data_IF_983450541638
#
_entry.id   IF_983450541638
#
_cell.length_a   1.000
_cell.length_b   1.000
_cell.length_c   1.000
_cell.angle_alpha   90.00
_cell.angle_beta   90.00
_cell.angle_gamma   90.00
#
_symmetry.space_group_name_H-M   'P 1'
#
loop_
_entity.id
_entity.type
_entity.pdbx_description
1 polymer ?
#
# COMPACT_ATOMS: atom_id res chain seq x y z
N UNK A 1 -16.40 -13.80 4.63
CA UNK A 1 -15.04 -13.12 4.51
C UNK A 1 -15.88 -11.69 3.97
N UNK A 2 -14.70 -10.80 4.40
CA UNK A 2 -15.29 -9.57 4.28
C UNK A 2 -14.57 -9.28 2.99
N UNK A 3 -15.28 -9.08 1.72
CA UNK A 3 -14.89 -8.89 0.65
C UNK A 3 -14.16 -7.67 0.56
N UNK A 4 -14.94 -6.49 1.38
CA UNK A 4 -14.36 -5.14 1.12
C UNK A 4 -13.60 -4.77 2.12
N UNK A 5 -12.90 -5.16 2.79
CA UNK A 5 -11.30 -4.74 3.49
C UNK A 5 -10.73 -4.39 2.46
N UNK A 6 -10.59 -4.74 1.72
CA UNK A 6 -9.63 -4.13 0.78
C UNK A 6 -10.23 -2.77 0.52
N UNK A 7 -11.20 -1.77 0.18
CA UNK A 7 -11.99 -0.81 0.47
C UNK A 7 -11.73 -0.27 1.46
N UNK A 8 -11.73 -0.73 2.98
CA UNK A 8 -11.35 0.11 3.82
C UNK A 8 -10.10 0.62 3.90
N UNK A 9 -8.95 -0.28 3.62
CA UNK A 9 -7.66 -0.48 3.90
C UNK A 9 -7.38 0.70 2.98
N UNK A 10 -7.73 1.00 1.42
CA UNK A 10 -7.69 1.95 0.64
C UNK A 10 -7.81 3.33 1.27
N UNK A 11 -8.99 3.45 1.29
CA UNK A 11 -9.44 4.65 1.90
C UNK A 11 -9.13 5.11 3.35
N UNK A 12 -8.40 4.45 4.28
CA UNK A 12 -7.97 4.58 5.13
C UNK A 12 -6.29 5.04 4.90
N UNK A 13 -5.52 4.20 4.02
CA UNK A 13 -4.35 4.56 3.31
C UNK A 13 -4.48 6.16 2.66
N UNK A 14 -5.40 6.51 1.98
CA UNK A 14 -5.68 7.55 0.97
C UNK A 14 -6.04 8.90 2.24
N UNK A 15 -6.67 8.62 3.16
CA UNK A 15 -6.81 9.67 4.47
C UNK A 15 -5.36 10.18 4.80
N UNK A 16 -4.65 9.00 5.01
CA UNK A 16 -3.51 8.81 6.07
C UNK A 16 -2.70 10.27 4.94
N UNK A 17 -2.80 9.81 3.83
CA UNK A 17 -2.05 10.21 2.84
C UNK A 17 -2.34 11.90 2.59
N UNK A 18 -3.39 11.98 2.44
CA UNK A 18 -3.85 13.45 2.52
C UNK A 18 -3.60 14.43 4.00
N UNK A 19 -3.33 13.48 4.93
CA UNK A 19 -2.89 14.11 5.63
C UNK A 19 -1.29 14.46 6.35
N UNK A 20 -0.81 13.86 5.67
CA UNK A 20 0.69 14.48 5.20
C UNK A 20 1.24 15.07 4.64
N UNK A 21 0.49 15.61 3.59
CA UNK A 21 0.57 17.14 3.06
C UNK A 21 1.92 17.46 2.22
N UNK A 22 2.57 16.27 1.87
CA UNK A 22 4.21 16.57 1.53
C UNK A 22 3.88 17.76 -0.10
N UNK A 23 4.95 18.52 -0.19
CA UNK A 23 4.85 19.79 -1.11
C UNK A 23 4.52 18.80 -2.71
N UNK A 24 5.07 17.70 -2.74
CA UNK A 24 5.53 16.92 -4.41
C UNK A 24 3.70 16.38 -4.38
N UNK A 25 3.01 15.58 -3.36
CA UNK A 25 1.83 15.48 -3.50
C UNK A 25 1.93 14.01 -4.35
N UNK A 26 1.55 12.97 -3.22
CA UNK A 26 1.46 11.76 -3.79
C UNK A 26 -0.25 11.35 -4.00
N UNK A 27 -0.60 10.62 -5.27
CA UNK A 27 -1.92 10.29 -5.29
C UNK A 27 -1.79 8.45 -5.30
N UNK A 28 -2.96 7.72 -4.24
CA UNK A 28 -3.12 6.65 -3.99
C UNK A 28 -4.21 6.77 -4.60
N UNK A 29 -4.15 4.72 -5.56
CA UNK A 29 -4.78 5.03 -6.84
C UNK A 29 -4.84 3.16 -6.97
N UNK A 30 -6.22 2.50 -7.19
CA UNK A 30 -6.35 1.33 -7.65
C UNK A 30 -5.52 0.55 -8.83
N UNK A 31 -5.55 1.41 -9.44
CA UNK A 31 -4.40 1.23 -11.00
C UNK A 31 -3.77 2.44 -11.68
N UNK A 32 -2.75 2.07 -12.18
CA UNK A 32 -1.91 3.02 -12.91
C UNK A 32 -3.07 3.77 -13.51
N UNK A 33 -2.87 5.23 -13.94
CA UNK A 33 -3.39 5.57 -15.08
C UNK A 33 -2.88 6.09 -16.48
N UNK A 34 -3.63 5.85 -17.78
CA UNK A 34 -2.49 6.16 -18.75
C UNK A 34 -1.72 7.26 -18.74
N UNK A 35 -1.71 8.31 -18.56
CA UNK A 35 -0.85 9.62 -18.36
C UNK A 35 -1.08 9.79 -16.57
N UNK A 36 0.00 9.24 -15.84
CA UNK A 36 0.13 9.16 -14.38
C UNK A 36 0.70 10.36 -13.78
N UNK A 37 0.43 11.30 -13.20
CA UNK A 37 0.89 12.66 -12.79
C UNK A 37 1.71 11.92 -11.24
N UNK A 38 3.00 11.92 -11.16
CA UNK A 38 4.08 11.03 -10.51
C UNK A 38 4.45 12.37 -9.10
N UNK A 39 4.80 11.60 -7.70
CA UNK A 39 4.62 10.91 -7.80
C UNK A 39 3.19 10.14 -7.61
N UNK A 40 2.89 8.56 -7.91
CA UNK A 40 1.53 7.88 -7.60
C UNK A 40 2.20 6.99 -7.03
N UNK A 41 1.08 6.10 -6.13
CA UNK A 41 1.14 5.17 -5.20
C UNK A 41 -0.13 4.10 -5.84
N UNK A 42 0.20 3.29 -6.40
CA UNK A 42 -0.68 1.93 -6.72
C UNK A 42 -1.03 0.90 -5.47
N UNK A 43 -2.24 0.82 -4.98
CA UNK A 43 -2.65 -0.33 -4.01
C UNK A 43 -3.67 -1.35 -4.26
N UNK A 44 -2.75 -2.21 -3.99
CA UNK A 44 -3.39 -3.85 -4.94
C UNK A 44 -3.65 -4.52 -3.65
N UNK A 45 -4.47 -5.60 -4.15
CA UNK A 45 -5.18 -6.56 -3.56
C UNK A 45 -4.66 -7.74 -4.10
N UNK A 46 -3.92 -8.79 -3.41
CA UNK A 46 -3.12 -10.11 -3.95
C UNK A 46 -3.64 -11.46 -3.47
N UNK A 47 -4.58 -11.26 -2.62
CA UNK A 47 -5.14 -12.21 -1.46
C UNK A 47 -5.79 -12.01 -0.15
N UNK A 48 -6.95 -12.53 -0.49
CA UNK A 48 -7.88 -12.62 0.76
C UNK A 48 -8.84 -14.04 0.57
N UNK A 49 -7.94 -14.76 1.73
CA UNK A 49 -8.69 -16.27 1.87
C UNK A 49 -8.70 -16.38 3.58
N UNK A 50 -9.78 -17.99 3.33
CA UNK A 50 -10.15 -17.49 4.91
C UNK A 50 -9.23 -18.30 5.25
N UNK A 51 -8.63 -17.79 6.45
CA UNK A 51 -7.56 -18.72 7.78
C UNK A 51 -8.55 -20.03 8.45
N UNK A 52 -8.24 -21.23 7.82
CA UNK A 52 -8.72 -22.36 8.32
C UNK A 52 -8.29 -22.55 10.00
N UNK A 53 -7.17 -21.81 10.19
CA UNK A 53 -6.61 -21.95 11.68
C UNK A 53 -7.41 -21.15 12.78
N UNK A 54 -8.00 -20.12 12.07
CA UNK A 54 -8.40 -19.27 13.01
C UNK A 54 -10.13 -19.59 12.98
N UNK A 55 -10.47 -19.98 11.82
CA UNK A 55 -12.27 -19.56 11.72
C UNK A 55 -13.05 -20.69 12.78
N UNK A 56 -13.87 -20.23 12.95
CA UNK A 56 -14.99 -20.94 13.77
C UNK A 56 -16.43 -20.00 13.80
N UNK A 57 -17.09 -20.73 14.50
CA UNK A 57 -18.71 -20.68 14.27
C UNK A 57 -18.85 -19.10 14.38
N UNK A 58 -18.23 -18.50 15.34
CA UNK A 58 -18.45 -17.29 16.13
C UNK A 58 -17.37 -16.43 15.02
N UNK A 59 -16.04 -16.23 14.79
CA UNK A 59 -14.80 -15.47 14.15
C UNK A 59 -14.37 -15.80 13.31
N UNK A 60 -14.70 -15.16 12.25
CA UNK A 60 -13.57 -15.39 10.87
C UNK A 60 -12.27 -14.57 10.82
N UNK A 61 -11.42 -15.32 10.55
CA UNK A 61 -10.23 -14.50 9.86
C UNK A 61 -9.89 -14.85 8.63
N UNK A 62 -9.50 -13.41 7.95
CA UNK A 62 -8.89 -13.64 6.42
C UNK A 62 -7.50 -13.45 6.20
N UNK A 63 -6.82 -14.67 5.94
CA UNK A 63 -5.57 -13.82 5.47
C UNK A 63 -5.39 -12.90 3.91
N UNK A 64 -5.06 -11.53 4.47
CA UNK A 64 -4.95 -10.72 3.33
C UNK A 64 -3.53 -10.56 3.07
N UNK A 65 -3.38 -10.49 1.66
CA UNK A 65 -1.89 -10.11 0.96
C UNK A 65 -2.33 -8.71 0.18
N UNK A 66 -1.00 -7.84 0.43
CA UNK A 66 -1.52 -6.69 -0.41
C UNK A 66 0.24 -5.90 -0.52
N UNK A 67 0.02 -4.63 -2.33
CA UNK A 67 1.37 -4.86 -3.13
C UNK A 67 0.87 -3.20 -3.03
N UNK A 68 2.09 -2.31 -2.71
CA UNK A 68 1.94 -0.89 -2.94
C UNK A 68 3.05 -0.67 -3.97
N UNK A 69 3.03 -0.26 -4.99
CA UNK A 69 4.13 0.23 -5.81
C UNK A 69 3.67 1.60 -5.91
N UNK A 70 5.15 2.27 -5.68
CA UNK A 70 5.64 3.56 -5.72
C UNK A 70 6.20 4.13 -6.63
N UNK A 71 5.98 4.72 -7.55
CA UNK A 71 6.33 5.41 -8.68
C UNK A 71 6.68 6.99 -8.53
N UNK A 72 8.10 7.66 -8.53
CA UNK A 72 8.50 8.80 -8.52
C UNK A 72 9.43 9.38 -9.45
N UNK A 73 8.91 10.46 -9.90
CA UNK A 73 10.28 11.19 -10.75
C UNK A 73 11.23 12.03 -10.12
N UNK A 74 12.11 12.68 -10.13
CA UNK A 74 12.89 14.00 -9.67
C UNK A 74 12.33 15.15 -10.41
N UNK A 75 11.86 15.86 -8.95
CA UNK A 75 11.31 17.49 -8.71
C UNK A 75 12.27 18.51 -8.20
N UNK A 76 13.03 19.10 -8.98
CA UNK A 76 13.99 20.36 -9.13
C UNK A 76 15.06 19.64 -8.55
N UNK A 77 15.37 19.86 -7.34
CA UNK A 77 16.30 19.38 -6.40
C UNK A 77 16.07 17.84 -5.46
N UNK A 78 14.95 17.53 -5.98
CA UNK A 78 14.26 16.48 -4.77
C UNK A 78 14.38 14.99 -5.84
N UNK A 79 14.95 14.28 -5.36
CA UNK A 79 15.08 13.69 -6.15
C UNK A 79 14.92 12.20 -6.35
N UNK A 80 14.30 11.46 -7.54
CA UNK A 80 13.16 10.36 -7.56
C UNK A 80 13.28 9.41 -6.35
N UNK A 81 14.57 9.01 -5.87
CA UNK A 81 14.94 7.99 -4.77
C UNK A 81 14.32 8.68 -3.39
N UNK A 82 14.75 9.69 -3.15
CA UNK A 82 14.27 10.72 -1.74
C UNK A 82 12.72 11.09 -1.73
N UNK A 83 12.22 10.91 -2.79
CA UNK A 83 10.70 11.18 -2.92
C UNK A 83 9.95 9.73 -2.69
N UNK A 84 10.18 8.51 -3.22
CA UNK A 84 9.91 7.20 -3.44
C UNK A 84 10.16 6.70 -1.86
N UNK A 85 11.41 6.62 -1.28
CA UNK A 85 11.54 6.22 0.17
C UNK A 85 10.28 7.02 1.22
N UNK A 86 10.29 8.80 0.72
CA UNK A 86 9.34 9.51 1.78
C UNK A 86 8.14 8.88 1.92
N UNK A 87 7.57 8.49 0.34
CA UNK A 87 6.05 8.10 0.69
C UNK A 87 6.02 6.34 1.07
N UNK A 88 7.22 5.73 0.73
CA UNK A 88 7.40 4.36 1.14
C UNK A 88 7.31 4.53 2.87
N UNK A 89 8.59 4.87 3.42
CA UNK A 89 7.72 5.07 4.86
C UNK A 89 6.69 5.88 5.34
N UNK A 90 5.67 6.72 4.78
CA UNK A 90 4.55 7.12 5.12
C UNK A 90 3.51 6.04 5.17
N UNK A 91 3.35 4.95 3.87
CA UNK A 91 2.73 3.93 3.68
C UNK A 91 3.21 2.81 4.62
N UNK A 92 4.57 2.43 4.78
CA UNK A 92 4.67 1.68 5.99
C UNK A 92 4.34 1.84 7.33
N UNK A 93 4.23 3.39 7.99
CA UNK A 93 4.32 3.43 8.88
C UNK A 93 2.17 3.60 9.26
N UNK A 94 1.81 3.59 8.26
CA UNK A 94 0.01 4.02 8.38
C UNK A 94 -0.12 2.25 8.52
N UNK A 95 0.01 1.23 7.55
CA UNK A 95 -0.04 -0.24 7.18
C UNK A 95 0.49 -0.96 8.20
N UNK A 96 1.60 -0.78 9.55
CA UNK A 96 2.04 -1.45 10.16
C UNK A 96 1.35 -1.19 11.20
N UNK A 97 0.80 0.25 11.25
CA UNK A 97 -0.25 0.94 12.58
C UNK A 97 -1.33 0.50 12.72
N UNK A 98 -1.82 -0.19 11.64
CA UNK A 98 -2.93 -0.88 11.50
C UNK A 98 -3.10 -2.56 11.95
N UNK A 99 -2.14 -3.15 11.62
CA UNK A 99 -1.41 -4.15 11.96
C UNK A 99 -0.95 -5.44 10.70
N UNK A 100 -0.94 -4.51 9.58
CA UNK A 100 -0.02 -5.21 8.59
C UNK A 100 1.17 -5.52 8.52
N UNK A 101 1.81 -6.74 8.43
CA UNK A 101 3.26 -6.85 8.32
C UNK A 101 3.88 -7.14 7.00
N UNK A 102 5.01 -6.03 6.67
CA UNK A 102 5.53 -5.99 5.86
C UNK A 102 6.74 -6.90 5.64
N UNK A 103 6.17 -8.06 4.39
CA UNK A 103 7.20 -9.13 3.92
C UNK A 103 8.14 -9.30 3.02
N UNK A 104 8.71 -7.60 2.26
CA UNK A 104 9.42 -7.79 1.13
C UNK A 104 9.02 -5.72 1.08
N UNK A 105 10.45 -5.62 0.31
CA UNK A 105 10.34 -4.16 -0.10
C UNK A 105 11.77 -4.37 -0.89
N UNK A 106 11.51 -3.62 -2.37
CA UNK A 106 12.14 -4.16 -3.47
C UNK A 106 12.01 -2.11 -4.21
N UNK A 107 13.58 -1.58 -4.63
CA UNK A 107 13.44 -0.35 -5.04
C UNK A 107 14.42 -0.30 -6.24
N UNK A 108 13.98 -0.15 -7.24
CA UNK A 108 14.74 0.04 -8.81
C UNK A 108 14.43 0.87 -9.71
N UNK A 109 14.99 1.46 -10.40
CA UNK A 109 14.25 2.24 -11.49
C UNK A 109 13.81 1.28 -12.27
N UNK A 110 12.58 1.90 -13.12
CA UNK A 110 11.63 1.48 -14.02
C UNK A 110 12.23 0.72 -14.94
N UNK A 111 12.17 -0.46 -15.80
CA UNK A 111 12.57 -1.48 -16.42
C UNK A 111 12.24 -0.46 -18.12
N UNK A 112 10.98 -0.02 -18.02
CA UNK A 112 10.49 0.64 -19.05
C UNK A 112 11.00 1.91 -19.50
N UNK A 113 11.69 2.71 -18.33
CA UNK A 113 12.02 4.40 -17.88
C UNK A 113 12.47 4.71 -16.42
N UNK A 114 13.51 4.44 -17.22
CA UNK A 114 14.68 4.81 -16.17
C UNK A 114 14.73 5.82 -15.49
N UNK A 115 13.80 7.03 -15.99
CA UNK A 115 13.34 8.24 -15.04
C UNK A 115 12.44 8.34 -14.27
N UNK A 116 11.64 6.89 -14.31
CA UNK A 116 11.10 6.71 -13.17
C UNK A 116 11.47 5.45 -11.87
N UNK A 117 11.81 5.52 -10.94
CA UNK A 117 11.90 4.85 -9.93
C UNK A 117 10.94 4.56 -8.99
N UNK A 118 10.69 2.85 -8.86
CA UNK A 118 9.78 2.50 -8.49
C UNK A 118 10.19 1.80 -6.90
N UNK A 119 9.14 1.21 -6.04
CA UNK A 119 9.33 0.55 -4.68
C UNK A 119 8.06 0.09 -4.88
N UNK A 120 8.43 -1.07 -4.17
CA UNK A 120 7.36 -2.05 -4.38
C UNK A 120 7.66 -2.80 -2.34
N UNK A 121 6.14 -2.48 -1.96
CA UNK A 121 6.04 -2.67 -0.68
C UNK A 121 5.19 -3.51 -0.93
N UNK A 122 5.03 -5.53 -0.13
CA UNK A 122 4.33 -6.52 0.23
C UNK A 122 4.38 -6.20 1.02
N UNK A 123 2.84 -6.44 1.52
CA UNK A 123 2.47 -6.87 2.86
C UNK A 123 1.52 -7.61 3.07
N UNK A 124 1.24 -8.81 4.51
CA UNK A 124 0.35 -9.39 4.97
C UNK A 124 -0.13 -9.29 6.02
N UNK A 125 -1.23 -9.91 6.40
CA UNK A 125 -2.03 -9.53 7.59
C UNK A 125 -3.21 -10.84 7.74
N UNK A 126 -3.59 -10.93 8.79
CA UNK A 126 -5.14 -11.60 9.06
C UNK A 126 -5.70 -10.49 9.77
N UNK A 127 -6.82 -10.90 9.01
CA UNK A 127 -7.95 -9.66 9.10
C UNK A 127 -9.11 -10.58 9.65
N UNK A 128 -9.19 -10.13 11.12
CA UNK A 128 -10.57 -10.30 11.88
C UNK A 128 -11.81 -9.44 11.49
N UNK A 129 -12.65 -10.79 10.78
CA UNK A 129 -13.87 -9.85 10.01
C UNK A 129 -14.51 -8.77 10.63
N UNK A 130 -15.16 -9.67 12.12
CA UNK A 130 -16.17 -8.77 12.69
C UNK A 130 -15.71 -7.27 13.16
N UNK A 131 -14.26 -7.15 13.68
CA UNK A 131 -13.75 -5.98 14.14
C UNK A 131 -13.12 -5.21 13.11
N UNK A 132 -12.66 -6.17 11.83
CA UNK A 132 -12.17 -5.10 11.00
C UNK A 132 -10.52 -4.69 11.06
N UNK A 133 -9.89 -5.55 12.23
CA UNK A 133 -8.96 -5.43 12.09
C UNK A 133 -7.99 -6.40 12.61
N UNK A 134 -6.25 -6.05 12.04
CA UNK A 134 -5.45 -6.73 11.81
C UNK A 134 -5.08 -7.68 13.16
N UNK A 135 -4.57 -8.78 13.16
CA UNK A 135 -3.81 -9.70 14.11
C UNK A 135 -2.32 -10.36 14.11
#
# INVERSE_FOLDING_TARGET
MDILAYDYLFDGLKSFNEKMGKPWGNEIVHYAPSNPTYPISVFDEIRNNANSAYNSCYERVASTGHVVRIYAKTKGKITKQQIAREIAQMVDKYLSSIGLLRISYNANESVNDNSIYEIILTYSGNLHENRRKFI
#
